data_IF_073502546648
#
_entry.id   IF_073502546648
#
_cell.length_a   1.000
_cell.length_b   1.000
_cell.length_c   1.000
_cell.angle_alpha   90.00
_cell.angle_beta   90.00
_cell.angle_gamma   90.00
#
_symmetry.space_group_name_H-M   'P 1'
#
loop_
_entity.id
_entity.type
_entity.pdbx_description
1 polymer ?
#
# COMPACT_ATOMS: atom_id res chain seq x y z
N UNK A 1 -59.17 -10.34 38.61
CA UNK A 1 -58.32 -9.13 38.73
C UNK A 1 -56.64 -9.72 38.75
N UNK A 2 -56.04 -9.77 37.50
CA UNK A 2 -55.02 -9.10 37.07
C UNK A 2 -53.68 -9.40 38.22
N UNK A 3 -52.93 -10.09 37.74
CA UNK A 3 -52.05 -10.58 36.62
C UNK A 3 -50.62 -9.47 37.06
N UNK A 4 -49.40 -10.29 37.65
CA UNK A 4 -48.50 -10.30 37.20
C UNK A 4 -47.91 -9.45 36.08
N UNK A 5 -47.12 -8.95 35.88
CA UNK A 5 -46.37 -8.33 35.02
C UNK A 5 -44.93 -8.60 35.32
N UNK A 6 -44.33 -9.34 34.12
CA UNK A 6 -42.73 -9.92 33.99
C UNK A 6 -42.10 -8.77 33.15
N UNK A 7 -40.91 -7.94 33.95
CA UNK A 7 -39.58 -7.33 33.54
C UNK A 7 -39.51 -7.47 31.83
N UNK A 8 -39.07 -6.99 31.09
CA UNK A 8 -38.66 -6.56 29.76
C UNK A 8 -37.71 -7.68 29.42
N UNK A 9 -37.50 -8.72 29.21
CA UNK A 9 -36.30 -9.48 28.59
C UNK A 9 -35.20 -8.68 27.71
N UNK A 10 -34.10 -8.27 28.44
CA UNK A 10 -33.15 -7.78 27.73
C UNK A 10 -33.07 -8.97 26.38
N UNK A 11 -33.51 -8.77 25.52
CA UNK A 11 -32.55 -9.72 24.26
C UNK A 11 -31.46 -9.56 23.90
N UNK A 12 -30.49 -10.91 23.97
CA UNK A 12 -28.65 -10.96 23.86
C UNK A 12 -29.00 -9.80 22.48
N UNK A 13 -28.52 -8.57 22.42
CA UNK A 13 -27.69 -7.95 21.21
C UNK A 13 -26.82 -8.89 20.40
N UNK A 14 -27.16 -10.13 19.74
CA UNK A 14 -26.61 -11.02 19.03
C UNK A 14 -25.15 -10.06 18.45
N UNK A 15 -24.20 -9.80 19.45
CA UNK A 15 -22.95 -9.01 19.24
C UNK A 15 -22.07 -9.99 18.18
N UNK A 16 -22.25 -8.74 16.64
CA UNK A 16 -21.99 -9.53 15.57
C UNK A 16 -20.21 -9.92 16.04
N UNK A 17 -20.10 -10.79 15.52
CA UNK A 17 -18.63 -12.18 15.99
C UNK A 17 -17.70 -11.23 15.72
N UNK A 18 -16.93 -10.87 17.14
CA UNK A 18 -15.78 -9.45 16.63
C UNK A 18 -14.62 -10.24 16.02
N UNK A 19 -14.14 -9.57 14.81
CA UNK A 19 -13.06 -9.58 13.83
C UNK A 19 -11.98 -9.71 14.91
N UNK A 20 -11.06 -11.16 14.74
CA UNK A 20 -9.76 -11.46 15.54
C UNK A 20 -8.26 -11.15 14.70
N UNK A 21 -8.76 -10.85 13.05
CA UNK A 21 -7.54 -10.91 12.40
C UNK A 21 -8.30 -10.10 11.07
N UNK A 22 -7.41 -9.10 10.60
CA UNK A 22 -7.37 -8.47 9.38
C UNK A 22 -6.38 -8.47 9.05
N UNK A 23 -6.56 -8.29 7.67
CA UNK A 23 -5.28 -8.62 6.40
C UNK A 23 -5.79 -7.61 5.12
N UNK A 24 -4.26 -7.79 4.87
CA UNK A 24 -4.27 -7.22 2.98
C UNK A 24 -3.05 -7.29 1.92
N UNK A 25 -3.13 -6.82 1.18
CA UNK A 25 -2.23 -6.55 0.18
C UNK A 25 -1.89 -5.61 -0.17
N UNK A 26 -1.08 -4.49 -0.09
CA UNK A 26 -1.08 -3.33 -0.84
C UNK A 26 -0.04 -3.14 -1.98
N UNK A 27 -0.02 -2.77 -3.05
CA UNK A 27 0.79 -2.46 -4.41
C UNK A 27 1.11 -1.23 -4.59
N UNK A 28 2.14 -0.86 -4.89
CA UNK A 28 2.70 0.62 -5.12
C UNK A 28 3.70 0.15 -6.35
N UNK A 29 3.58 1.26 -7.27
CA UNK A 29 4.15 1.62 -8.60
C UNK A 29 3.72 3.28 -8.90
N UNK A 30 4.72 4.07 -9.50
CA UNK A 30 4.74 4.77 -10.48
C UNK A 30 3.65 4.61 -11.80
N UNK A 31 2.61 5.59 -11.67
CA UNK A 31 1.79 5.18 -12.72
C UNK A 31 2.56 5.59 -14.37
N UNK A 32 2.39 4.76 -15.37
CA UNK A 32 3.19 5.02 -16.18
C UNK A 32 2.62 6.03 -17.37
N UNK A 33 2.65 7.48 -16.98
CA UNK A 33 2.59 8.42 -17.80
C UNK A 33 3.17 9.21 -17.16
N UNK A 34 3.12 10.40 -18.65
CA UNK A 34 4.87 11.48 -18.52
C UNK A 34 4.48 12.12 -17.62
N UNK A 35 3.02 13.07 -17.78
CA UNK A 35 2.44 14.26 -17.15
C UNK A 35 1.63 13.49 -15.74
N UNK A 36 1.52 14.30 -14.69
CA UNK A 36 1.04 13.45 -13.52
C UNK A 36 -1.09 13.79 -13.86
N UNK A 37 -1.31 12.64 -13.46
CA UNK A 37 -3.04 13.34 -13.79
C UNK A 37 -3.70 14.25 -12.87
N UNK A 38 -3.92 15.10 -13.46
CA UNK A 38 -5.10 16.19 -12.49
C UNK A 38 -6.40 15.77 -11.57
N UNK A 39 -6.90 16.24 -11.07
CA UNK A 39 -7.71 15.81 -10.36
C UNK A 39 -9.05 15.26 -10.77
N UNK A 40 -9.28 15.48 -12.24
CA UNK A 40 -10.59 14.85 -13.21
C UNK A 40 -10.04 13.63 -13.32
N UNK A 41 -8.62 13.43 -14.19
CA UNK A 41 -8.05 12.37 -15.18
C UNK A 41 -7.81 11.50 -13.82
N UNK A 42 -7.22 11.77 -12.75
CA UNK A 42 -7.33 10.69 -11.46
C UNK A 42 -8.91 10.47 -11.05
N UNK A 43 -9.69 11.41 -10.90
CA UNK A 43 -10.89 10.62 -10.44
C UNK A 43 -11.74 9.86 -11.79
N UNK A 44 -11.52 10.18 -12.55
CA UNK A 44 -11.76 8.65 -14.33
C UNK A 44 -11.00 7.68 -14.26
N UNK A 45 -10.03 7.88 -13.81
CA UNK A 45 -8.88 6.46 -13.64
C UNK A 45 -9.51 5.38 -12.48
N UNK A 46 -9.82 5.94 -11.43
CA UNK A 46 -10.28 5.92 -10.02
C UNK A 46 -11.88 4.92 -10.02
N UNK A 47 -12.64 5.59 -11.28
CA UNK A 47 -14.24 5.18 -11.35
C UNK A 47 -14.41 3.54 -11.22
N UNK A 48 -13.74 3.01 -10.58
CA UNK A 48 -14.18 2.00 -10.69
C UNK A 48 -15.21 0.73 -10.20
N UNK A 49 -16.18 1.77 -9.98
CA UNK A 49 -17.94 1.51 -9.24
C UNK A 49 -18.85 3.28 -10.42
N UNK A 50 -19.86 2.66 -10.52
CA UNK A 50 -20.79 3.59 -11.47
C UNK A 50 -21.54 4.31 -10.26
N UNK A 51 -21.89 4.03 -9.34
CA UNK A 51 -22.79 4.22 -8.48
C UNK A 51 -22.11 4.94 -7.49
N UNK A 52 -20.50 5.14 -7.45
CA UNK A 52 -20.37 5.60 -5.83
C UNK A 52 -19.90 6.48 -6.51
N UNK A 53 -19.04 7.72 -5.94
CA UNK A 53 -17.81 8.98 -6.22
C UNK A 53 -16.52 8.48 -5.78
N UNK A 54 -15.33 8.47 -6.42
CA UNK A 54 -13.95 8.61 -5.82
C UNK A 54 -14.16 9.55 -4.87
N UNK A 55 -13.40 9.70 -3.97
CA UNK A 55 -13.05 10.70 -2.95
C UNK A 55 -11.61 11.11 -3.24
N UNK A 56 -11.63 12.95 -3.46
CA UNK A 56 -10.68 13.16 -3.71
C UNK A 56 -10.09 14.69 -2.72
N UNK A 57 -9.00 14.46 -2.39
CA UNK A 57 -8.85 15.66 -1.14
C UNK A 57 -7.39 16.03 -1.86
N UNK A 58 -7.01 17.73 -1.77
CA UNK A 58 -6.41 18.28 -2.38
C UNK A 58 -5.19 18.72 -1.39
N UNK A 59 -5.28 18.47 0.38
CA UNK A 59 -4.14 18.43 0.57
C UNK A 59 -4.37 17.16 2.22
N UNK A 60 -3.08 17.14 2.46
CA UNK A 60 -1.96 17.82 2.20
C UNK A 60 -1.25 17.73 0.86
N UNK A 61 -1.72 16.74 0.12
CA UNK A 61 -1.23 16.29 -1.03
C UNK A 61 -2.39 15.98 -1.78
N UNK A 62 -2.83 15.87 -3.32
CA UNK A 62 -3.36 15.46 -4.34
C UNK A 62 -3.41 14.09 -4.05
N UNK A 63 -5.25 13.64 -3.69
CA UNK A 63 -4.89 12.21 -3.37
C UNK A 63 -6.68 11.63 -3.87
N UNK A 64 -6.32 11.07 -5.01
CA UNK A 64 -7.67 10.47 -5.19
C UNK A 64 -8.10 9.05 -4.43
N UNK A 65 -9.37 8.73 -4.34
CA UNK A 65 -9.30 6.87 -3.55
C UNK A 65 -11.02 6.69 -4.12
N UNK A 66 -10.81 5.70 -4.95
CA UNK A 66 -12.15 4.51 -5.47
C UNK A 66 -12.81 4.02 -4.61
N UNK A 67 -14.10 4.05 -4.59
CA UNK A 67 -14.96 3.49 -3.60
C UNK A 67 -14.38 1.99 -3.24
N UNK A 68 -14.89 1.17 -2.65
CA UNK A 68 -14.73 -0.31 -2.85
C UNK A 68 -15.04 -1.23 -3.57
N UNK A 69 -14.54 -2.08 -4.01
CA UNK A 69 -15.14 -3.59 -5.10
C UNK A 69 -15.16 -4.35 -4.22
N UNK A 70 -16.04 -5.10 -4.29
CA UNK A 70 -16.13 -6.64 -3.52
C UNK A 70 -15.53 -7.73 -4.29
N UNK A 71 -15.20 -8.85 -4.12
CA UNK A 71 -14.70 -10.12 -5.04
C UNK A 71 -15.34 -10.74 -3.36
N UNK A 72 -16.12 -11.80 -4.03
CA UNK A 72 -16.37 -13.11 -3.57
C UNK A 72 -15.39 -14.26 -3.60
N UNK A 73 -15.07 -14.65 -2.32
CA UNK A 73 -13.76 -15.53 -1.84
C UNK A 73 -14.98 -17.23 -1.57
N UNK A 74 -14.49 -18.21 -2.02
CA UNK A 74 -14.86 -19.33 -1.35
C UNK A 74 -13.49 -20.43 -1.78
N UNK A 75 -12.53 -20.28 -0.53
CA UNK A 75 -11.50 -21.00 -0.72
C UNK A 75 -10.51 -21.35 0.47
N UNK A 76 -9.80 -22.19 0.29
CA UNK A 76 -8.77 -22.67 1.67
C UNK A 76 -8.13 -21.22 2.11
N UNK A 77 -8.35 -20.91 3.06
CA UNK A 77 -7.20 -20.10 3.92
C UNK A 77 -5.79 -20.46 4.09
N UNK A 78 -4.78 -19.72 3.49
CA UNK A 78 -3.49 -19.92 3.90
C UNK A 78 -2.71 -20.14 5.29
N UNK A 79 -2.44 -20.88 5.33
CA UNK A 79 -1.85 -21.13 6.79
C UNK A 79 -0.60 -22.56 6.74
N UNK A 80 0.59 -21.56 7.75
CA UNK A 80 1.70 -22.03 8.04
C UNK A 80 1.96 -23.17 8.68
N UNK A 81 0.97 -23.99 9.58
CA UNK A 81 0.62 -25.49 10.26
C UNK A 81 0.72 -26.44 8.81
N UNK A 82 0.00 -26.13 7.58
CA UNK A 82 -0.90 -26.79 7.02
C UNK A 82 -2.00 -26.84 7.22
N UNK A 83 -2.61 -26.09 8.05
CA UNK A 83 -4.21 -26.43 8.20
C UNK A 83 -5.20 -25.88 7.18
N UNK A 84 -5.90 -26.75 6.61
CA UNK A 84 -6.63 -26.31 5.18
C UNK A 84 -8.32 -25.59 5.58
N UNK A 85 -8.44 -24.54 6.48
CA UNK A 85 -9.72 -23.99 6.62
C UNK A 85 -9.96 -23.18 5.57
N UNK A 86 -11.36 -24.29 5.19
CA UNK A 86 -12.19 -23.13 4.01
C UNK A 86 -12.68 -22.08 4.59
N UNK A 87 -12.89 -20.62 4.01
CA UNK A 87 -13.69 -19.89 4.41
C UNK A 87 -14.23 -19.03 3.20
N UNK A 88 -15.27 -18.62 3.74
CA UNK A 88 -16.33 -18.06 2.66
C UNK A 88 -16.38 -16.34 3.05
N UNK A 89 -16.44 -15.73 2.34
CA UNK A 89 -16.98 -14.12 2.41
C UNK A 89 -16.41 -12.73 1.52
N UNK A 90 -16.28 -11.71 1.37
CA UNK A 90 -15.96 -11.02 0.60
C UNK A 90 -14.64 -9.99 1.00
N UNK A 91 -13.89 -9.96 -0.14
CA UNK A 91 -12.70 -9.25 -0.11
C UNK A 91 -12.80 -7.90 -0.63
N UNK A 92 -12.45 -6.58 0.07
CA UNK A 92 -12.49 -5.29 -0.41
C UNK A 92 -11.11 -5.19 -1.28
N UNK A 93 -11.21 -4.37 -2.10
CA UNK A 93 -10.56 -4.19 -2.89
C UNK A 93 -10.42 -2.38 -3.25
N UNK A 94 -9.36 -1.66 -3.33
CA UNK A 94 -9.60 -0.38 -3.79
C UNK A 94 -8.40 0.37 -4.87
N UNK A 95 -8.87 1.29 -5.30
CA UNK A 95 -7.12 2.25 -5.71
C UNK A 95 -7.35 3.59 -5.14
N UNK A 96 -6.02 3.89 -5.13
CA UNK A 96 -5.50 5.10 -4.52
C UNK A 96 -4.54 5.98 -5.73
N UNK A 97 -4.79 6.96 -5.91
CA UNK A 97 -3.74 7.97 -6.56
C UNK A 97 -2.80 9.55 -5.87
N UNK A 98 -1.95 8.91 -5.46
CA UNK A 98 -1.38 9.91 -5.10
C UNK A 98 -0.56 11.02 -5.79
N UNK A 99 -0.89 12.19 -5.91
CA UNK A 99 -0.26 13.43 -6.69
C UNK A 99 -0.53 13.43 -8.48
N UNK A 100 -1.32 12.70 -8.53
CA UNK A 100 -1.68 11.47 -9.94
C UNK A 100 -0.23 11.15 -10.38
N UNK A 101 0.18 10.55 -9.64
CA UNK A 101 1.78 9.74 -9.79
C UNK A 101 1.92 8.64 -9.61
N UNK A 102 1.25 8.10 -7.91
CA UNK A 102 1.82 6.99 -7.71
C UNK A 102 0.77 6.23 -7.65
N UNK A 103 0.24 5.21 -7.99
CA UNK A 103 -0.60 4.39 -8.11
C UNK A 103 -0.37 3.26 -6.93
N UNK A 104 -1.71 2.77 -6.44
CA UNK A 104 -1.91 2.39 -4.97
C UNK A 104 -3.19 1.26 -5.60
N UNK A 105 -2.70 0.01 -5.22
CA UNK A 105 -4.10 -0.86 -5.58
C UNK A 105 -4.39 -1.67 -3.66
N UNK A 106 -5.20 -1.60 -3.17
CA UNK A 106 -5.35 -2.51 -1.76
C UNK A 106 -6.35 -3.21 -2.01
N UNK A 107 -6.03 -4.83 -1.66
CA UNK A 107 -7.19 -5.46 -1.08
C UNK A 107 -6.77 -6.08 -0.01
N UNK A 108 -7.91 -6.30 1.20
CA UNK A 108 -8.10 -6.31 2.22
C UNK A 108 -9.27 -6.95 2.82
N UNK A 109 -9.48 -7.86 3.93
CA UNK A 109 -10.55 -8.51 4.45
C UNK A 109 -10.00 -8.76 6.00
N UNK A 110 -11.27 -8.86 6.85
CA UNK A 110 -11.07 -9.44 8.31
C UNK A 110 -11.48 -10.61 8.15
N UNK A 111 -11.32 -11.59 9.17
CA UNK A 111 -12.03 -13.00 10.15
C UNK A 111 -12.26 -12.43 11.78
N UNK A 112 -13.03 -13.44 11.34
CA UNK A 112 -14.13 -13.67 12.87
C UNK A 112 -12.94 -15.32 13.46
N UNK A 113 -13.08 -15.07 14.59
CA UNK A 113 -12.45 -16.40 15.15
C UNK A 113 -13.10 -17.71 15.31
N UNK A 114 -14.03 -17.73 14.71
CA UNK A 114 -15.13 -18.67 14.28
C UNK A 114 -15.91 -18.40 13.42
N UNK A 115 -16.31 -19.37 12.61
CA UNK A 115 -17.84 -19.31 12.16
C UNK A 115 -18.56 -20.40 11.72
N UNK A 116 -19.26 -20.80 10.89
CA UNK A 116 -20.77 -21.49 11.17
C UNK A 116 -19.53 -22.83 10.36
N UNK A 117 -20.89 -24.03 10.63
CA UNK A 117 -20.15 -25.64 10.61
C UNK A 117 -19.99 -25.93 8.76
N UNK A 118 -21.01 -25.15 8.26
CA UNK A 118 -21.16 -25.47 6.89
C UNK A 118 -21.57 -23.52 6.19
N UNK A 119 -21.33 -23.84 5.26
CA UNK A 119 -21.59 -22.80 3.71
C UNK A 119 -22.72 -22.33 3.88
N UNK A 120 -23.02 -20.74 4.11
CA UNK A 120 -24.25 -20.34 4.21
C UNK A 120 -24.49 -19.85 2.35
N UNK A 121 -26.40 -19.54 2.26
CA UNK A 121 -26.17 -18.78 1.08
C UNK A 121 -25.75 -17.22 1.23
N UNK A 122 -25.09 -16.92 -0.18
CA UNK A 122 -24.52 -15.78 -0.32
C UNK A 122 -25.01 -14.48 0.27
N UNK A 123 -26.27 -14.07 0.25
CA UNK A 123 -27.26 -13.09 0.87
C UNK A 123 -26.06 -12.94 2.72
N UNK A 124 -26.12 -13.62 2.93
CA UNK A 124 -25.32 -13.96 4.44
C UNK A 124 -23.82 -13.10 4.31
N UNK A 125 -23.07 -13.07 3.50
CA UNK A 125 -21.83 -12.89 3.15
C UNK A 125 -22.12 -11.95 2.61
N UNK A 126 -22.97 -11.16 0.88
CA UNK A 126 -22.74 -10.14 0.87
C UNK A 126 -23.55 -8.45 1.67
N UNK A 127 -24.14 -8.90 2.61
CA UNK A 127 -24.83 -7.88 3.60
C UNK A 127 -23.04 -7.53 4.66
N UNK A 128 -22.06 -8.34 4.53
CA UNK A 128 -20.79 -7.48 5.42
C UNK A 128 -19.36 -7.80 4.38
N UNK A 129 -19.48 -6.19 4.07
CA UNK A 129 -18.53 -5.94 3.01
C UNK A 129 -17.26 -6.36 3.68
N UNK A 130 -15.78 -7.53 2.93
CA UNK A 130 -14.67 -7.22 3.72
C UNK A 130 -14.66 -8.25 4.60
N UNK A 131 -15.61 -8.95 5.01
CA UNK A 131 -15.95 -10.36 5.99
C UNK A 131 -15.69 -11.41 5.31
N UNK A 132 -14.74 -12.33 5.33
CA UNK A 132 -14.41 -13.51 5.19
C UNK A 132 -14.81 -14.44 6.91
N UNK A 133 -15.40 -15.24 6.22
CA UNK A 133 -15.77 -16.26 7.84
C UNK A 133 -15.21 -17.92 7.64
N UNK A 134 -14.08 -17.48 8.37
CA UNK A 134 -13.77 -19.39 8.44
C UNK A 134 -15.47 -20.22 8.69
N UNK A 135 -15.58 -21.77 8.08
CA UNK A 135 -16.11 -22.92 8.19
C UNK A 135 -15.48 -23.33 9.45
N UNK A 136 -16.24 -23.72 10.49
CA UNK A 136 -15.46 -24.06 12.16
C UNK A 136 -14.43 -23.05 12.63
N UNK A 137 -13.30 -23.52 13.18
CA UNK A 137 -12.56 -22.99 13.86
C UNK A 137 -11.56 -22.12 13.39
N UNK A 138 -10.92 -21.14 13.55
CA UNK A 138 -9.92 -20.50 12.83
C UNK A 138 -8.37 -20.80 14.24
N UNK A 139 -7.57 -21.34 13.41
CA UNK A 139 -5.91 -21.64 14.05
C UNK A 139 -5.41 -20.04 13.58
N UNK A 140 -5.72 -18.90 14.36
CA UNK A 140 -5.52 -18.01 13.65
C UNK A 140 -4.15 -17.27 13.90
N UNK A 141 -2.81 -17.76 14.52
CA UNK A 141 -1.74 -17.25 14.31
C UNK A 141 -1.00 -17.86 12.88
N UNK A 142 -1.44 -19.43 13.17
CA UNK A 142 -0.57 -20.09 12.18
C UNK A 142 -1.72 -19.45 10.25
N UNK A 143 -2.35 -18.91 10.09
CA UNK A 143 -2.80 -18.40 9.52
C UNK A 143 -2.55 -16.90 9.12
N UNK A 144 -1.95 -16.35 9.92
CA UNK A 144 -1.24 -15.04 9.80
C UNK A 144 -0.59 -15.14 9.64
N UNK A 145 0.70 -15.57 10.10
CA UNK A 145 1.84 -16.11 9.39
C UNK A 145 1.68 -16.83 7.51
N UNK A 146 0.41 -17.59 7.34
CA UNK A 146 0.60 -18.00 6.28
C UNK A 146 0.52 -17.14 4.97
N UNK A 147 -0.66 -16.00 5.85
CA UNK A 147 -1.11 -14.96 4.70
C UNK A 147 0.11 -13.94 4.59
N UNK A 148 1.69 -13.76 5.33
CA UNK A 148 2.34 -12.69 4.85
C UNK A 148 3.05 -14.07 4.03
N UNK A 149 3.20 -15.14 4.09
CA UNK A 149 4.28 -16.12 3.35
C UNK A 149 3.36 -16.47 1.94
N UNK A 150 2.13 -16.36 1.86
CA UNK A 150 1.15 -16.12 -0.01
C UNK A 150 0.66 -17.19 0.09
N UNK A 151 0.37 -18.54 0.99
CA UNK A 151 -0.61 -19.49 0.87
C UNK A 151 0.40 -20.36 -0.01
N UNK A 152 -0.97 -21.23 -0.43
CA UNK A 152 -0.04 -22.58 -1.58
C UNK A 152 -1.03 -22.07 -2.57
N UNK A 153 -0.98 -22.83 -3.94
CA UNK A 153 -1.50 -23.00 -5.29
C UNK A 153 -2.88 -23.21 -4.86
N UNK A 154 -3.96 -22.30 -4.49
CA UNK A 154 -5.71 -23.04 -4.63
C UNK A 154 -5.63 -22.13 -3.20
N UNK A 155 -5.28 -21.80 -2.26
CA UNK A 155 -5.67 -21.00 -1.19
C UNK A 155 -5.83 -19.28 -1.22
N UNK A 156 -6.59 -18.68 -0.63
CA UNK A 156 -6.91 -17.44 -1.09
C UNK A 156 -5.39 -16.38 -0.67
N UNK A 157 -5.62 -15.94 -2.45
CA UNK A 157 -4.41 -14.97 -2.58
C UNK A 157 -5.36 -13.16 -2.72
N UNK A 158 -5.03 -12.83 -1.70
CA UNK A 158 -5.37 -11.36 -1.81
C UNK A 158 -4.57 -10.80 -2.60
N UNK A 159 -3.01 -10.95 -3.19
CA UNK A 159 -2.40 -10.26 -4.02
C UNK A 159 -2.84 -10.55 -5.36
N UNK A 160 -3.52 -11.54 -5.28
CA UNK A 160 -4.27 -11.39 -7.07
C UNK A 160 -5.20 -10.70 -7.38
N UNK A 161 -6.09 -10.31 -6.39
CA UNK A 161 -7.19 -9.47 -6.20
C UNK A 161 -6.47 -7.88 -6.65
N UNK A 162 -5.58 -7.34 -5.65
CA UNK A 162 -5.37 -6.45 -5.49
C UNK A 162 -4.50 -6.25 -7.03
N UNK A 163 -3.37 -7.24 -7.11
CA UNK A 163 -2.90 -7.51 -8.86
C UNK A 163 -3.76 -7.49 -9.68
N UNK A 164 -4.61 -7.98 -9.89
CA UNK A 164 -5.64 -8.01 -11.13
C UNK A 164 -6.51 -6.82 -11.45
N UNK A 165 -6.64 -5.60 -9.76
CA UNK A 165 -7.21 -3.64 -9.87
C UNK A 165 -5.84 -3.43 -10.55
N UNK A 166 -4.62 -3.61 -10.00
CA UNK A 166 -3.61 -3.05 -10.73
C UNK A 166 -3.73 -3.21 -11.79
N UNK A 167 -3.00 -4.33 -12.56
CA UNK A 167 -3.66 -4.87 -14.16
C UNK A 167 -4.42 -3.70 -14.54
N UNK A 168 -5.64 -4.37 -14.24
CA UNK A 168 -6.44 -3.05 -14.86
C UNK A 168 -6.54 -1.87 -15.00
N UNK A 169 -6.27 -0.85 -14.17
CA UNK A 169 -5.86 0.17 -14.22
C UNK A 169 -4.49 0.69 -14.97
N UNK A 170 -3.33 0.05 -15.11
CA UNK A 170 -2.35 0.56 -15.43
C UNK A 170 -2.49 0.30 -17.41
N UNK A 171 -3.85 -0.96 -17.81
CA UNK A 171 -4.26 -0.78 -19.32
C UNK A 171 -5.28 0.59 -19.66
N UNK A 172 -4.99 1.15 -18.47
CA UNK A 172 -6.14 1.88 -18.71
C UNK A 172 -6.04 3.47 -20.14
N UNK A 173 -6.76 3.73 -20.87
CA UNK A 173 -6.35 4.83 -22.02
C UNK A 173 -5.88 6.15 -21.95
N UNK A 174 -6.12 6.12 -20.56
CA UNK A 174 -5.69 7.52 -20.18
C UNK A 174 -3.55 7.41 -19.80
N UNK A 175 -3.43 6.64 -19.63
CA UNK A 175 -1.87 6.02 -19.58
C UNK A 175 -1.23 5.97 -21.00
N UNK A 176 -0.39 7.32 -21.13
CA UNK A 176 0.72 7.34 -22.67
C UNK A 176 1.29 6.09 -22.73
N UNK A 177 1.82 5.02 -21.10
CA UNK A 177 3.37 4.64 -21.22
C UNK A 177 4.54 4.91 -21.18
N UNK A 178 4.56 5.97 -20.88
CA UNK A 178 6.18 7.09 -21.16
C UNK A 178 5.99 7.67 -19.77
N UNK A 179 6.28 6.85 -18.24
CA UNK A 179 7.00 7.28 -16.84
C UNK A 179 7.79 8.14 -17.05
N UNK A 180 8.20 9.10 -16.13
CA UNK A 180 9.03 9.95 -16.51
C UNK A 180 10.53 9.48 -16.06
N UNK A 181 10.23 8.61 -15.22
CA UNK A 181 11.89 7.71 -14.31
C UNK A 181 11.23 6.20 -14.33
N UNK A 182 12.36 5.13 -14.28
CA UNK A 182 11.90 3.77 -14.24
C UNK A 182 11.87 3.46 -12.59
N UNK A 183 10.92 2.77 -11.98
CA UNK A 183 10.40 2.36 -10.54
C UNK A 183 10.14 0.92 -10.82
N UNK A 184 10.54 -0.11 -9.62
CA UNK A 184 9.78 -1.01 -9.65
C UNK A 184 8.52 -1.32 -8.96
N UNK A 185 7.94 -2.02 -9.27
CA UNK A 185 6.18 -2.02 -8.16
C UNK A 185 6.62 -2.46 -6.85
N UNK A 186 6.49 -2.21 -5.65
CA UNK A 186 6.46 -3.21 -4.54
C UNK A 186 4.84 -3.34 -3.92
N UNK A 187 5.43 -4.77 -3.41
CA UNK A 187 3.77 -5.51 -2.67
C UNK A 187 4.43 -5.14 -1.08
N UNK A 188 3.16 -5.07 -0.30
CA UNK A 188 3.19 -4.96 1.05
C UNK A 188 1.96 -5.42 1.69
N UNK A 189 2.11 -7.11 1.96
CA UNK A 189 1.79 -7.86 2.74
C UNK A 189 1.59 -7.29 4.16
N UNK A 190 0.36 -7.59 4.57
CA UNK A 190 0.31 -7.16 6.00
C UNK A 190 -1.08 -7.97 6.89
N UNK A 191 -0.77 -7.96 8.11
CA UNK A 191 -1.60 -8.83 9.25
C UNK A 191 -1.76 -7.95 10.35
N UNK A 192 -3.01 -7.93 10.53
CA UNK A 192 -2.98 -7.24 12.00
C UNK A 192 -3.75 -7.67 12.87
N UNK A 193 -3.10 -8.27 14.31
CA UNK A 193 -4.21 -9.31 14.97
C UNK A 193 -4.77 -8.34 16.13
N UNK A 194 -5.37 -9.03 16.76
CA UNK A 194 -6.17 -8.09 17.94
C UNK A 194 -5.14 -8.39 19.26
N UNK A 195 -4.81 -7.03 19.85
CA UNK A 195 -3.93 -6.88 20.69
C UNK A 195 -4.70 -7.53 22.22
N UNK A 196 -3.92 -7.99 23.25
CA UNK A 196 -4.79 -8.53 25.03
C UNK A 196 -5.26 -7.35 25.06
N UNK A 197 -6.41 -7.13 26.03
CA UNK A 197 -7.13 -5.74 26.48
C UNK A 197 -6.36 -4.99 27.17
N UNK A 198 -6.19 -3.53 27.03
CA UNK A 198 -5.17 -2.76 27.52
C UNK A 198 -3.87 -2.75 27.45
N UNK A 199 -3.23 -3.30 26.09
CA UNK A 199 -2.11 -3.21 25.37
C UNK A 199 -2.28 -1.90 24.06
N UNK A 200 -1.38 -1.19 24.09
CA UNK A 200 -1.33 0.20 22.97
C UNK A 200 -0.98 -0.63 21.34
N UNK A 201 -1.41 -0.37 20.53
CA UNK A 201 -0.87 -1.29 19.44
C UNK A 201 0.74 -0.90 19.06
N UNK A 202 1.08 -2.25 18.51
CA UNK A 202 2.61 -2.23 18.33
C UNK A 202 2.40 -2.68 16.86
N UNK A 203 3.43 -2.33 16.22
CA UNK A 203 4.25 -2.86 15.17
C UNK A 203 5.09 -4.10 15.92
N UNK A 204 4.81 -5.15 15.43
CA UNK A 204 5.71 -6.62 15.93
C UNK A 204 7.03 -6.75 15.00
N UNK A 205 6.53 -6.69 13.67
CA UNK A 205 7.24 -6.67 12.37
C UNK A 205 7.34 -6.51 11.60
N UNK A 206 8.13 -5.59 10.46
CA UNK A 206 8.24 -4.96 9.19
C UNK A 206 9.88 -6.04 8.88
N UNK A 207 9.61 -6.61 7.69
CA UNK A 207 10.35 -7.39 6.73
C UNK A 207 10.40 -6.99 5.15
N UNK A 208 11.68 -6.88 5.04
CA UNK A 208 11.68 -6.36 3.82
C UNK A 208 12.36 -8.13 2.96
N UNK A 209 11.51 -8.54 2.25
CA UNK A 209 11.80 -9.94 1.42
C UNK A 209 12.50 -9.77 0.44
N UNK A 210 13.21 -10.54 0.01
CA UNK A 210 13.25 -10.97 -1.62
C UNK A 210 12.34 -10.14 -2.31
N UNK A 211 12.82 -9.90 -4.28
CA UNK A 211 12.02 -9.43 -5.00
C UNK A 211 10.17 -8.45 -4.54
N UNK A 212 10.71 -7.50 -3.75
CA UNK A 212 10.08 -6.27 -3.64
C UNK A 212 8.67 -6.28 -3.08
N UNK A 213 8.39 -7.62 -2.01
CA UNK A 213 7.66 -8.17 -1.05
C UNK A 213 8.03 -7.60 0.39
N UNK A 214 7.31 -6.81 1.02
CA UNK A 214 7.65 -6.29 2.36
C UNK A 214 6.00 -6.98 2.85
N UNK A 215 6.74 -7.54 4.53
CA UNK A 215 5.61 -8.04 5.28
C UNK A 215 5.59 -7.51 6.59
N UNK A 216 4.20 -6.80 6.61
CA UNK A 216 4.06 -6.65 8.05
C UNK A 216 3.29 -7.04 9.11
N UNK A 217 3.28 -7.10 10.17
CA UNK A 217 2.59 -7.90 11.57
C UNK A 217 2.17 -6.62 12.52
N UNK A 218 1.01 -6.82 12.72
CA UNK A 218 0.48 -5.65 13.45
C UNK A 218 -0.18 -6.08 14.36
N UNK A 219 -0.17 -5.61 16.08
CA UNK A 219 -1.14 -5.73 17.20
C UNK A 219 -1.41 -4.94 17.40
N UNK A 220 -3.06 -4.45 17.53
CA UNK A 220 -4.09 -3.35 17.19
C UNK A 220 -5.17 -3.76 18.22
N UNK A 221 -5.65 -2.76 19.02
CA UNK A 221 -7.04 -3.38 20.22
C UNK A 221 -8.12 -3.45 19.14
N UNK A 222 -9.16 -4.21 19.85
CA UNK A 222 -10.25 -4.62 19.46
C UNK A 222 -10.89 -4.00 19.07
N UNK A 223 -11.57 -4.06 17.75
CA UNK A 223 -12.75 -2.89 17.29
C UNK A 223 -12.29 -1.93 16.24
N UNK A 224 -10.73 -1.90 16.51
CA UNK A 224 -10.03 -0.80 15.38
C UNK A 224 -10.78 -1.32 13.75
N UNK A 225 -10.81 -0.14 13.47
CA UNK A 225 -11.36 -0.57 12.41
C UNK A 225 -10.60 -0.74 10.98
N UNK A 226 -11.03 -1.65 10.36
CA UNK A 226 -10.64 -2.24 9.08
C UNK A 226 -10.21 -0.92 7.86
N UNK A 227 -10.50 0.00 7.74
CA UNK A 227 -11.02 0.74 7.13
C UNK A 227 -9.44 1.76 7.05
N UNK A 228 -9.01 1.63 8.65
CA UNK A 228 -7.81 2.89 8.90
C UNK A 228 -6.76 1.97 9.09
N UNK A 229 -7.03 0.09 9.26
CA UNK A 229 -5.56 -0.44 9.08
C UNK A 229 -5.01 -0.08 7.73
N UNK A 230 -6.12 -0.24 6.85
CA UNK A 230 -5.46 -0.79 5.05
C UNK A 230 -5.19 0.69 5.22
N UNK A 231 -5.25 2.03 5.75
CA UNK A 231 -5.14 3.24 5.19
C UNK A 231 -3.74 3.09 5.71
N UNK A 232 -3.60 2.71 6.93
CA UNK A 232 -2.05 2.90 7.91
C UNK A 232 -0.92 1.85 6.87
N UNK A 233 -1.75 0.89 6.34
CA UNK A 233 -0.58 0.10 5.52
C UNK A 233 -0.60 0.43 3.94
N UNK A 234 -1.13 1.44 3.45
CA UNK A 234 -1.20 2.28 2.15
C UNK A 234 -0.37 3.18 2.50
N UNK A 235 0.07 3.84 3.59
CA UNK A 235 0.48 4.86 3.96
C UNK A 235 2.14 4.29 3.81
N UNK A 236 2.02 3.63 4.89
CA UNK A 236 3.51 2.65 5.10
C UNK A 236 4.07 2.20 3.74
N UNK A 237 3.28 1.48 2.77
CA UNK A 237 3.75 1.08 1.25
C UNK A 237 3.74 2.29 0.47
N UNK A 238 3.52 3.64 0.71
CA UNK A 238 3.90 4.77 -0.33
C UNK A 238 5.32 4.96 0.28
N UNK A 239 5.57 5.37 1.07
CA UNK A 239 6.57 5.56 1.98
C UNK A 239 7.67 4.78 1.83
N UNK A 240 7.97 3.34 2.10
CA UNK A 240 8.77 2.66 1.93
C UNK A 240 9.04 2.37 0.14
N UNK A 241 8.27 2.29 -0.48
CA UNK A 241 8.15 3.03 -2.03
C UNK A 241 8.71 3.79 -2.60
N UNK A 242 8.56 5.30 -1.89
CA UNK A 242 9.25 5.66 -2.40
C UNK A 242 11.06 5.83 -1.97
N UNK A 243 11.04 5.35 -0.77
CA UNK A 243 12.51 5.17 -0.34
C UNK A 243 13.46 4.55 -1.16
N UNK A 244 12.79 3.28 -1.29
CA UNK A 244 13.29 2.25 -2.21
C UNK A 244 13.49 2.78 -3.75
N UNK A 245 12.58 3.26 -4.25
CA UNK A 245 12.61 4.09 -5.70
C UNK A 245 14.18 5.22 -5.35
N UNK A 246 14.14 6.17 -4.58
CA UNK A 246 15.11 7.18 -4.70
C UNK A 246 16.45 6.00 -4.37
N UNK A 247 16.47 5.22 -3.33
CA UNK A 247 18.09 4.29 -3.16
C UNK A 247 18.10 3.96 -4.44
N UNK A 248 16.97 3.64 -5.54
CA UNK A 248 17.59 2.76 -6.86
C UNK A 248 17.64 3.67 -7.70
N UNK A 249 17.29 4.87 -7.91
CA UNK A 249 17.91 6.07 -8.89
C UNK A 249 19.07 6.53 -8.46
N UNK A 250 19.72 7.03 -6.79
CA UNK A 250 20.68 7.04 -6.95
C UNK A 250 22.14 6.20 -6.68
N UNK A 251 21.52 4.42 -6.90
CA UNK A 251 22.55 3.71 -7.45
C UNK A 251 22.72 3.59 -8.77
N UNK A 252 21.28 3.46 -9.35
CA UNK A 252 21.75 3.70 -10.99
C UNK A 252 22.59 4.53 -11.62
N UNK A 253 22.69 5.99 -11.20
CA UNK A 253 23.86 6.91 -10.99
C UNK A 253 25.46 6.31 -10.87
N UNK A 254 25.31 5.71 -10.19
CA UNK A 254 27.08 4.87 -9.49
C UNK A 254 27.28 4.13 -10.20
N UNK A 255 26.51 3.11 -11.09
CA UNK A 255 27.11 2.32 -12.02
C UNK A 255 27.38 2.94 -13.28
N UNK A 256 27.50 4.67 -13.67
CA UNK A 256 28.11 4.91 -14.72
C UNK A 256 27.06 4.46 -16.26
N UNK A 257 27.62 5.29 -17.45
CA UNK A 257 26.91 4.65 -18.27
C UNK A 257 26.79 3.89 -19.25
N UNK A 258 28.02 2.78 -18.78
CA UNK A 258 28.21 1.70 -19.51
C UNK A 258 27.37 0.23 -19.16
N UNK A 259 26.28 0.46 -18.41
CA UNK A 259 25.37 -0.60 -18.18
C UNK A 259 23.86 -0.08 -18.49
N UNK A 260 23.49 1.25 -19.55
CA UNK A 260 22.68 1.44 -20.19
C UNK A 260 22.16 0.83 -21.44
N UNK A 261 21.84 -0.17 -21.51
CA UNK A 261 21.06 -0.32 -22.85
C UNK A 261 19.95 0.05 -22.67
N UNK A 262 20.05 1.45 -23.27
CA UNK A 262 18.67 2.45 -23.94
C UNK A 262 17.88 3.15 -22.59
N UNK A 263 19.00 4.40 -22.41
CA UNK A 263 18.31 5.37 -22.03
C UNK A 263 17.60 6.33 -23.03
N UNK A 264 16.76 7.18 -22.95
CA UNK A 264 16.43 7.88 -23.83
C UNK A 264 17.22 8.83 -24.12
N UNK A 265 17.29 8.88 -25.75
CA UNK A 265 18.46 9.50 -26.23
C UNK A 265 17.99 10.83 -26.88
N UNK A 266 18.47 11.78 -26.50
CA UNK A 266 18.40 13.05 -27.04
C UNK A 266 16.86 14.19 -26.67
N UNK A 267 16.41 14.15 -25.87
CA UNK A 267 15.48 15.59 -25.86
C UNK A 267 16.02 17.16 -26.36
N UNK A 268 15.26 17.62 -26.45
CA UNK A 268 16.29 19.19 -26.40
C UNK A 268 17.04 19.79 -25.33
N UNK A 269 16.49 19.50 -24.24
CA UNK A 269 18.03 19.39 -23.51
C UNK A 269 19.42 18.98 -23.37
N UNK A 270 19.86 18.92 -24.80
CA UNK A 270 21.51 18.88 -25.15
C UNK A 270 22.61 19.07 -23.77
N UNK A 271 22.07 20.25 -22.77
CA UNK A 271 23.18 20.49 -21.97
C UNK A 271 23.12 20.32 -21.02
N UNK A 272 22.30 19.17 -20.34
CA UNK A 272 22.16 19.21 -18.93
C UNK A 272 23.29 17.93 -18.62
N UNK A 273 24.19 17.85 -17.76
CA UNK A 273 24.94 17.03 -17.57
C UNK A 273 23.97 15.50 -17.26
N UNK A 274 24.79 14.62 -17.80
CA UNK A 274 24.07 13.00 -17.34
C UNK A 274 23.21 13.18 -16.13
N UNK A 275 24.01 13.09 -14.46
CA UNK A 275 23.46 13.16 -13.52
C UNK A 275 22.26 13.97 -13.53
N UNK A 276 22.40 15.17 -13.56
CA UNK A 276 21.05 16.25 -13.91
C UNK A 276 19.96 15.29 -14.30
N UNK A 277 20.19 15.35 -15.73
CA UNK A 277 19.18 14.97 -16.07
C UNK A 277 18.88 13.18 -15.89
N UNK A 278 19.13 12.25 -15.06
CA UNK A 278 18.75 11.25 -14.62
C UNK A 278 18.22 11.43 -13.14
N UNK A 279 18.34 12.44 -12.77
CA UNK A 279 18.02 13.15 -11.00
C UNK A 279 16.48 14.12 -11.17
N UNK A 280 16.19 14.80 -12.22
CA UNK A 280 15.56 15.59 -12.42
C UNK A 280 13.91 14.98 -12.08
N UNK A 281 13.85 13.72 -12.44
CA UNK A 281 12.31 13.49 -12.58
C UNK A 281 12.46 12.96 -11.26
N UNK A 282 13.28 12.59 -10.08
CA UNK A 282 12.71 12.07 -8.66
C UNK A 282 12.41 13.52 -8.18
N UNK A 283 13.01 14.68 -8.43
CA UNK A 283 12.55 15.94 -7.68
C UNK A 283 11.37 16.69 -8.13
N UNK A 284 11.20 16.20 -9.33
CA UNK A 284 10.44 17.07 -10.26
C UNK A 284 8.98 16.07 -9.81
N UNK A 285 8.76 14.83 -9.47
CA UNK A 285 7.75 13.89 -9.58
C UNK A 285 7.59 12.87 -7.82
N UNK A 286 8.75 12.84 -7.09
CA UNK A 286 8.82 12.22 -6.41
C UNK A 286 9.23 12.81 -5.02
N UNK A 287 9.39 13.65 -5.03
CA UNK A 287 10.47 14.74 -3.73
C UNK A 287 9.34 15.24 -2.91
N UNK A 288 8.35 15.70 -3.58
CA UNK A 288 7.12 16.38 -3.16
C UNK A 288 5.99 15.63 -2.47
N UNK A 289 6.23 14.09 -2.55
CA UNK A 289 4.86 13.04 -2.27
C UNK A 289 5.43 12.61 -0.93
N UNK A 290 6.25 12.96 -0.30
CA UNK A 290 6.74 12.45 1.18
C UNK A 290 5.81 13.21 2.54
N UNK A 291 4.58 12.54 2.56
CA UNK A 291 3.88 13.14 3.62
C UNK A 291 3.41 12.52 4.56
N UNK A 292 4.26 11.77 5.60
CA UNK A 292 4.27 10.67 6.77
C UNK A 292 3.35 11.11 7.21
N UNK A 293 2.63 10.33 8.11
CA UNK A 293 1.16 10.18 9.00
C UNK A 293 -0.11 11.27 8.22
N UNK A 294 0.12 11.91 7.03
CA UNK A 294 -0.76 12.79 6.55
C UNK A 294 -2.10 11.83 6.38
N UNK A 295 -2.33 10.80 6.43
CA UNK A 295 -3.56 9.77 6.02
C UNK A 295 -3.71 8.77 7.58
N UNK A 296 -3.11 8.72 8.15
CA UNK A 296 -2.98 8.00 9.45
C UNK A 296 -3.62 8.17 10.48
N UNK A 297 -4.77 7.86 11.24
CA UNK A 297 -6.04 7.83 12.29
C UNK A 297 -4.91 8.38 13.67
N UNK A 298 -5.34 8.70 14.01
CA UNK A 298 -5.24 9.43 15.81
C UNK A 298 -3.97 7.86 16.22
N UNK A 299 -5.38 7.06 16.71
CA UNK A 299 -5.39 5.76 17.39
C UNK A 299 -4.03 5.35 16.82
N UNK A 300 -3.87 5.39 15.80
CA UNK A 300 -2.80 4.30 14.99
C UNK A 300 -1.20 5.24 14.87
N UNK A 301 -1.23 6.33 15.56
CA UNK A 301 -0.14 6.97 15.36
C UNK A 301 0.71 6.24 16.11
N UNK A 302 0.63 5.54 16.96
CA UNK A 302 2.06 4.59 17.69
C UNK A 302 2.96 3.69 17.06
N UNK A 303 1.92 3.32 16.01
CA UNK A 303 2.34 2.35 15.08
C UNK A 303 3.60 2.83 13.63
N UNK A 304 2.93 4.23 13.71
CA UNK A 304 4.03 4.81 12.59
C UNK A 304 4.63 5.27 13.48
N UNK A 305 5.07 5.90 14.43
CA UNK A 305 6.10 6.43 15.53
C UNK A 305 7.14 5.44 15.59
N UNK A 306 6.67 4.00 15.88
CA UNK A 306 7.70 2.97 15.90
C UNK A 306 8.75 2.95 14.13
N UNK A 307 8.62 2.82 13.37
CA UNK A 307 8.73 3.03 11.83
C UNK A 307 9.77 4.15 11.75
N UNK A 308 9.33 5.40 12.79
CA UNK A 308 10.36 6.49 12.66
C UNK A 308 11.40 6.15 13.64
N UNK A 309 11.08 5.79 14.39
CA UNK A 309 12.50 5.46 15.64
C UNK A 309 12.98 4.29 14.78
N UNK A 310 12.42 3.19 14.10
CA UNK A 310 13.15 2.07 13.84
C UNK A 310 12.36 1.52 12.51
N UNK A 311 12.77 1.67 11.29
CA UNK A 311 14.11 1.90 10.82
C UNK A 311 14.45 3.49 10.19
N UNK A 312 13.44 4.19 11.04
CA UNK A 312 14.05 5.78 10.37
C UNK A 312 13.08 6.35 9.03
N UNK A 313 12.34 6.07 8.66
CA UNK A 313 11.70 6.65 7.68
C UNK A 313 11.92 7.92 6.96
N UNK A 314 11.94 8.95 7.79
CA UNK A 314 11.93 10.41 7.58
C UNK A 314 12.90 10.55 7.71
N UNK A 315 14.38 10.08 8.48
CA UNK A 315 15.77 10.50 9.00
C UNK A 315 16.50 9.53 7.32
N UNK A 316 15.72 8.95 7.15
CA UNK A 316 16.51 8.07 5.95
C UNK A 316 16.05 9.31 4.56
N UNK A 317 14.59 9.19 4.26
CA UNK A 317 14.24 9.76 3.23
C UNK A 317 15.26 11.52 3.33
N UNK A 318 15.33 12.60 4.62
CA UNK A 318 16.47 13.68 4.36
C UNK A 318 17.62 13.31 3.97
N UNK A 319 18.33 12.02 4.47
CA UNK A 319 19.44 12.05 4.44
C UNK A 319 19.59 11.68 2.55
N UNK A 320 18.90 10.97 1.65
CA UNK A 320 18.47 10.51 0.66
C UNK A 320 18.13 12.16 -0.23
N UNK A 321 17.53 12.90 -0.07
CA UNK A 321 16.95 14.12 -0.21
C UNK A 321 18.17 15.34 -0.14
N UNK A 322 18.65 14.97 1.12
CA UNK A 322 20.25 15.96 0.77
C UNK A 322 21.33 15.44 0.00
N UNK A 323 21.42 14.01 -0.22
CA UNK A 323 22.28 13.36 -1.52
C UNK A 323 22.43 14.44 -2.83
N UNK A 324 20.90 13.75 -2.84
CA UNK A 324 20.21 14.60 -4.32
C UNK A 324 20.79 15.69 -4.41
N UNK A 325 20.41 16.64 -3.66
CA UNK A 325 20.97 18.42 -3.48
C UNK A 325 22.47 18.14 -4.14
N UNK A 326 22.92 17.68 -2.92
CA UNK A 326 24.18 17.61 -3.22
C UNK A 326 25.12 17.11 -4.22
N UNK A 327 24.33 16.19 -5.20
CA UNK A 327 24.63 16.00 -6.62
C UNK A 327 24.35 16.94 -8.07
N UNK A 328 23.44 17.59 -7.24
CA UNK A 328 23.03 18.90 -7.99
C UNK A 328 23.26 19.74 -7.61
N UNK A 329 24.22 19.94 -7.02
CA UNK A 329 25.49 21.29 -6.56
C UNK A 329 26.29 20.93 -7.23
N UNK A 330 27.25 19.66 -6.68
CA UNK A 330 28.59 19.45 -7.68
C UNK A 330 28.45 19.74 -9.58
N UNK A 331 27.23 19.52 -9.79
CA UNK A 331 27.48 19.46 -10.98
C UNK A 331 26.72 20.95 -11.53
N UNK A 332 26.40 21.92 -10.54
CA UNK A 332 25.87 23.42 -10.81
C UNK A 332 27.27 24.37 -11.41
N UNK A 333 28.65 23.74 -10.38
CA UNK A 333 29.05 24.42 -10.24
C UNK A 333 30.18 24.08 -11.99
N UNK A 334 30.62 25.88 -12.47
CA UNK A 334 31.21 25.60 -13.87
C UNK A 334 32.59 25.02 -13.60
N UNK A 335 33.00 24.44 -14.78
CA UNK A 335 34.59 23.99 -14.63
C UNK A 335 35.74 24.84 -14.57
N UNK A 336 35.82 25.31 -13.37
CA UNK A 336 36.94 26.54 -13.10
C UNK A 336 38.44 25.97 -13.59
N UNK A 337 39.16 25.96 -14.50
CA UNK A 337 40.04 25.12 -15.40
C UNK A 337 40.28 25.24 -17.00
N UNK A 338 40.52 26.59 -17.38
CA UNK A 338 40.89 27.23 -18.21
C UNK A 338 42.68 26.79 -18.21
N UNK A 339 43.05 25.75 -18.90
CA UNK A 339 44.76 26.36 -18.54
C UNK A 339 44.93 26.81 -19.72
N UNK A 340 45.71 27.96 -19.09
CA UNK A 340 46.34 29.44 -20.31
C UNK A 340 47.26 28.70 -20.48
N UNK A 341 47.42 28.71 -21.93
CA UNK A 341 48.07 27.91 -22.97
C UNK A 341 49.02 29.08 -23.16
N UNK A 342 50.46 28.73 -22.62
CA UNK A 342 51.89 29.80 -23.13
C UNK A 342 51.82 30.43 -23.99
N UNK A 343 51.67 31.26 -24.52
CA UNK A 343 51.94 32.45 -25.77
C UNK A 343 53.40 32.13 -26.57
N UNK A 344 53.17 32.07 -27.49
CA UNK A 344 54.86 31.23 -27.91
C UNK A 344 55.95 32.65 -27.66
#
# INVERSE_FOLDING_TARGET
MRASAGGPGVRPETTAPGAVLACGEVRTCLLPAAQALDSRAAAQLLRLRADERVLVSERPNLYGRSPDTLTGVDCPLPSANGARVRAVGTVAARAALTEGRVLQTSASFRLTASGPDHRRPWGDYLVRPGLVEPLGKLPRDAVADGLLDGGRHGDLDVGLIAGGLLTRLLRHPLLDQRPPLRSRPTRLRWVALTAPPGEPPALERFTLAEDELRTVRLRVPEGTPAADLAGLCDDLALHDWLLTTLVRVLDGIRLGPAGSRSWPRTGPDGDLPPVVRALRPAVDHLLHLWMPRARVSGELAPLWEALEERPGFTRQWLALVQRVRDQLTLHAIPPAHREVEPAP
#
